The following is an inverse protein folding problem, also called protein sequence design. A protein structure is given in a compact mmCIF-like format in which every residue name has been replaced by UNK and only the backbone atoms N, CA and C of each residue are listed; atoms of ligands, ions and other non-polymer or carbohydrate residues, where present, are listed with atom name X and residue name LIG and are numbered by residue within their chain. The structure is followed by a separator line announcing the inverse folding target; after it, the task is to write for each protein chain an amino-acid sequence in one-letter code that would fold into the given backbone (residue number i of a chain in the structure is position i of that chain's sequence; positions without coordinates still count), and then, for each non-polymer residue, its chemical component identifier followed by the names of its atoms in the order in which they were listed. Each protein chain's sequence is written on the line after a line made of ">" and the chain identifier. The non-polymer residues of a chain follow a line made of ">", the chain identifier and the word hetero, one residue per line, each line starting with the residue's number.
data_IF_623164493904
#
_entry.id   IF_623164493904
#
_cell.length_a   1.000
_cell.length_b   1.000
_cell.length_c   1.000
_cell.angle_alpha   90.00
_cell.angle_beta   90.00
_cell.angle_gamma   90.00
#
_symmetry.space_group_name_H-M   'P 1'
#
loop_
_entity.id
_entity.type
_entity.pdbx_description
1 polymer ?
#
# COMPACT_ATOMS: atom_id res chain seq x y z
N UNK A 1 8.38 -13.53 6.27
CA UNK A 1 7.31 -13.11 6.76
C UNK A 1 5.98 -13.94 6.47
N UNK A 2 4.69 -14.47 7.35
CA UNK A 2 3.51 -14.93 6.99
C UNK A 2 2.88 -13.89 6.85
N UNK A 3 1.64 -14.74 5.53
CA UNK A 3 0.84 -13.51 5.31
C UNK A 3 -0.15 -14.90 4.97
N UNK A 4 -1.50 -13.95 5.60
CA UNK A 4 -3.26 -14.80 5.25
C UNK A 4 -3.56 -13.85 3.90
N UNK A 5 -4.19 -15.35 3.08
CA UNK A 5 -5.42 -14.33 1.74
C UNK A 5 -6.73 -14.97 2.16
N UNK A 6 -7.31 -14.31 1.39
CA UNK A 6 -8.84 -14.88 1.68
C UNK A 6 -9.13 -14.34 -0.11
N UNK A 7 -10.28 -15.44 -0.22
CA UNK A 7 -10.78 -15.13 -1.52
C UNK A 7 -12.14 -14.29 -1.43
N UNK A 8 -12.49 -14.13 -0.29
CA UNK A 8 -13.62 -12.80 -0.08
C UNK A 8 -13.52 -11.56 0.04
N UNK A 9 -13.90 -10.71 -0.76
CA UNK A 9 -13.47 -9.05 0.02
C UNK A 9 -14.03 -8.63 1.39
N UNK A 10 -13.56 -8.51 2.10
CA UNK A 10 -13.92 -7.98 3.86
C UNK A 10 -13.17 -6.63 4.42
N UNK A 11 -14.16 -5.62 4.75
CA UNK A 11 -13.11 -4.37 5.26
C UNK A 11 -12.31 -4.66 6.26
N UNK A 12 -11.25 -3.81 5.19
CA UNK A 12 -9.86 -3.94 6.23
C UNK A 12 -8.88 -4.88 5.37
N UNK A 13 -9.43 -5.52 4.06
CA UNK A 13 -8.39 -6.01 3.66
C UNK A 13 -8.58 -5.41 2.23
N UNK A 14 -7.73 -5.70 1.10
CA UNK A 14 -6.57 -5.05 0.31
C UNK A 14 -6.72 -6.23 -0.83
N UNK A 15 -6.92 -5.53 -1.97
CA UNK A 15 -6.88 -6.39 -3.40
C UNK A 15 -5.88 -6.76 -3.37
N UNK A 16 -5.33 -8.25 -4.04
CA UNK A 16 -4.10 -8.15 -4.52
C UNK A 16 -4.30 -8.78 -5.76
N UNK A 17 -4.40 -8.22 -7.06
CA UNK A 17 -4.04 -8.82 -8.40
C UNK A 17 -3.48 -10.34 -8.58
N UNK A 18 -3.66 -11.16 -9.60
CA UNK A 18 -3.20 -12.39 -9.67
C UNK A 18 -1.67 -12.17 -9.77
N UNK A 19 -1.37 -11.64 -10.57
CA UNK A 19 -0.34 -10.98 -11.27
C UNK A 19 1.15 -10.46 -10.14
N UNK A 20 0.85 -10.19 -9.33
CA UNK A 20 1.25 -9.67 -7.40
C UNK A 20 1.02 -10.58 -6.79
N UNK A 21 0.78 -12.41 -6.79
CA UNK A 21 0.70 -13.43 -6.10
C UNK A 21 2.03 -13.31 -6.12
N UNK A 22 2.46 -13.90 -4.96
CA UNK A 22 3.89 -14.57 -4.09
C UNK A 22 4.40 -15.74 -4.69
N UNK A 23 5.29 -15.90 -4.96
CA UNK A 23 5.85 -17.38 -5.77
C UNK A 23 5.55 -18.20 -4.91
N UNK A 24 5.44 -18.07 -3.62
CA UNK A 24 5.22 -19.63 -2.86
C UNK A 24 3.73 -19.75 -2.87
N UNK A 25 2.69 -18.96 -2.94
CA UNK A 25 1.35 -18.94 -3.51
C UNK A 25 1.19 -19.75 -4.31
N UNK A 26 1.80 -19.57 -5.39
CA UNK A 26 1.80 -20.27 -6.78
C UNK A 26 2.04 -21.78 -6.24
N UNK A 27 3.48 -21.90 -5.92
CA UNK A 27 3.92 -23.10 -5.41
C UNK A 27 3.05 -23.97 -4.81
N UNK A 28 2.19 -23.58 -4.25
CA UNK A 28 1.58 -24.52 -2.89
C UNK A 28 0.25 -24.76 -3.28
N UNK A 29 -0.61 -23.96 -3.86
CA UNK A 29 -1.89 -23.68 -4.44
C UNK A 29 -2.33 -23.68 -5.70
N UNK A 30 -1.49 -23.55 -6.90
CA UNK A 30 -1.69 -23.30 -8.39
C UNK A 30 -2.65 -23.72 -8.84
N UNK A 31 -3.26 -24.88 -8.93
CA UNK A 31 -4.56 -25.82 -8.86
C UNK A 31 -5.89 -24.87 -8.82
N UNK A 32 -5.73 -24.45 -7.36
CA UNK A 32 -6.98 -23.76 -6.56
C UNK A 32 -6.45 -22.32 -7.63
N UNK A 33 -5.47 -21.88 -8.18
CA UNK A 33 -5.61 -20.51 -8.11
C UNK A 33 -5.74 -20.03 -9.54
N UNK A 34 -5.48 -20.57 -10.05
CA UNK A 34 -5.80 -20.68 -11.89
C UNK A 34 -7.15 -19.73 -12.24
N UNK A 35 -8.14 -20.36 -11.18
CA UNK A 35 -9.32 -19.54 -11.68
C UNK A 35 -9.63 -18.28 -10.43
N UNK A 36 -8.82 -18.03 -9.67
CA UNK A 36 -8.70 -16.61 -9.13
C UNK A 36 -8.15 -15.50 -9.81
N UNK A 37 -8.65 -14.64 -10.13
CA UNK A 37 -8.37 -13.43 -10.50
C UNK A 37 -7.59 -12.30 -9.90
N UNK A 38 -8.31 -12.30 -8.09
CA UNK A 38 -8.14 -11.39 -6.99
C UNK A 38 -8.22 -12.28 -5.64
N UNK A 39 -6.99 -12.03 -4.98
CA UNK A 39 -7.20 -12.52 -2.77
C UNK A 39 -7.23 -11.17 -2.50
N UNK A 40 -7.43 -11.34 -1.42
CA UNK A 40 -7.15 -9.81 -0.83
C UNK A 40 -6.48 -10.53 0.63
N UNK A 41 -5.66 -8.77 1.40
CA UNK A 41 -4.65 -9.14 2.09
C UNK A 41 -5.35 -7.86 3.00
N UNK A 42 -4.99 -8.09 4.25
CA UNK A 42 -5.12 -7.29 5.71
C UNK A 42 -3.72 -6.71 5.57
N UNK A 43 -2.72 -7.49 5.20
CA UNK A 43 -1.19 -7.25 5.37
C UNK A 43 -0.95 -7.27 7.04
N UNK A 44 -1.76 -7.76 7.85
CA UNK A 44 -1.44 -7.33 9.02
C UNK A 44 -2.37 -8.71 10.31
N UNK A 45 -3.19 -9.16 9.65
CA UNK A 45 -4.38 -10.56 10.26
C UNK A 45 -3.50 -11.61 9.12
N UNK A 46 -4.28 -12.57 10.11
CA UNK A 46 -3.70 -14.11 9.50
C UNK A 46 -4.66 -14.51 10.13
N UNK A 47 -5.40 -14.08 11.16
CA UNK A 47 -6.54 -15.17 11.31
C UNK A 47 -8.04 -15.32 10.57
N UNK A 48 -8.53 -16.69 10.24
CA UNK A 48 -9.46 -17.17 9.18
C UNK A 48 -9.32 -16.50 7.97
N UNK A 49 -8.05 -17.22 7.33
CA UNK A 49 -7.32 -17.37 5.84
C UNK A 49 -7.65 -18.18 4.88
N UNK A 50 -7.99 -18.41 4.35
CA UNK A 50 -7.84 -19.44 3.09
C UNK A 50 -6.53 -19.55 2.77
N UNK A 51 -5.46 -18.98 2.36
CA UNK A 51 -4.24 -19.26 2.24
C UNK A 51 -3.48 -18.80 3.27
N UNK A 52 -2.28 -19.29 3.49
CA UNK A 52 -1.14 -19.22 4.47
C UNK A 52 0.20 -19.44 3.69
N UNK A 53 1.22 -18.40 3.36
CA UNK A 53 1.98 -18.38 3.24
C UNK A 53 3.36 -17.84 3.54
N UNK A 54 4.59 -18.81 3.61
CA UNK A 54 5.60 -17.78 4.15
C UNK A 54 6.41 -16.89 3.07
N UNK A 55 6.55 -15.65 2.88
CA UNK A 55 6.74 -14.67 2.20
C UNK A 55 8.10 -13.91 2.43
N UNK A 56 9.33 -14.27 1.50
CA UNK A 56 9.99 -13.15 1.48
C UNK A 56 10.15 -11.79 0.75
N UNK A 57 10.11 -11.30 1.40
CA UNK A 57 9.51 -9.80 0.49
C UNK A 57 10.90 -9.29 -1.08
N UNK A 58 11.90 -9.55 -0.49
CA UNK A 58 13.14 -9.42 -1.27
C UNK A 58 13.07 -10.22 -2.54
N UNK A 59 12.75 -10.82 -2.28
CA UNK A 59 12.23 -12.15 -3.68
C UNK A 59 11.05 -12.03 -4.15
N UNK A 60 10.06 -11.18 -3.48
CA UNK A 60 8.58 -10.98 -4.66
C UNK A 60 8.33 -9.37 -4.76
N UNK A 61 9.11 -8.63 -5.43
CA UNK A 61 8.75 -7.36 -5.19
C UNK A 61 7.59 -6.90 -5.13
N UNK A 62 6.67 -7.48 -6.46
CA UNK A 62 5.64 -6.68 -6.60
C UNK A 62 4.77 -7.11 -5.44
N UNK A 63 4.67 -8.20 -4.25
CA UNK A 63 3.85 -7.90 -3.04
C UNK A 63 4.37 -7.24 -2.70
N UNK A 64 5.85 -6.93 -2.43
CA UNK A 64 6.19 -6.01 -1.48
C UNK A 64 6.35 -4.87 -1.61
N UNK A 65 6.06 -4.33 -2.94
CA UNK A 65 5.56 -3.10 -3.43
C UNK A 65 4.35 -2.95 -2.32
N UNK A 66 3.15 -3.71 -2.70
CA UNK A 66 1.82 -3.57 -2.07
C UNK A 66 1.87 -3.53 -0.77
N UNK A 67 2.46 -4.07 -0.06
CA UNK A 67 2.68 -4.71 1.05
C UNK A 67 3.19 -2.62 2.13
N UNK A 68 4.40 -2.71 1.65
CA UNK A 68 4.61 -1.16 1.88
C UNK A 68 4.04 -0.41 1.77
N UNK A 69 3.27 0.08 0.43
CA UNK A 69 2.09 0.85 0.06
C UNK A 69 1.25 1.15 1.03
N UNK A 70 0.74 0.02 1.39
CA UNK A 70 -0.56 -0.25 2.50
C UNK A 70 -0.11 0.10 4.04
N UNK A 71 1.31 -0.21 4.00
CA UNK A 71 1.83 -0.26 5.48
C UNK A 71 2.38 1.41 5.55
N UNK A 72 2.24 1.99 4.41
CA UNK A 72 2.50 3.64 4.42
C UNK A 72 1.40 4.44 4.53
N UNK A 73 0.52 3.62 4.22
CA UNK A 73 -1.10 4.23 3.88
C UNK A 73 -1.68 4.19 5.08
N UNK A 74 -1.72 2.95 5.63
CA UNK A 74 -2.06 3.24 6.87
C UNK A 74 -1.51 3.80 7.98
N UNK A 75 -0.02 4.18 8.22
CA UNK A 75 0.65 5.06 9.24
C UNK A 75 0.49 6.12 8.81
N UNK A 76 0.22 6.76 8.04
CA UNK A 76 -0.33 7.86 7.38
C UNK A 76 -1.69 8.81 7.62
N UNK A 77 -2.41 7.55 7.97
CA UNK A 77 -3.74 8.02 8.17
C UNK A 77 -4.02 8.33 9.57
N UNK A 78 -3.58 7.94 10.53
CA UNK A 78 -2.89 8.18 12.23
C UNK A 78 -2.51 9.65 12.26
N UNK A 79 -1.68 10.23 11.10
CA UNK A 79 -0.61 11.12 11.49
C UNK A 79 -1.02 12.02 10.69
N UNK A 80 -1.59 12.42 9.37
CA UNK A 80 -1.85 13.19 8.68
C UNK A 80 -3.13 14.05 8.82
N UNK A 81 -3.80 15.12 7.95
CA UNK A 81 -5.26 15.36 8.34
C UNK A 81 -5.51 15.20 7.26
N UNK A 82 -5.52 14.48 5.77
CA UNK A 82 -5.97 13.64 4.95
C UNK A 82 -4.82 12.78 4.21
N UNK A 83 -5.36 11.80 3.41
CA UNK A 83 -4.64 10.66 3.20
C UNK A 83 -5.51 10.25 2.37
N UNK A 84 -5.01 9.88 0.82
CA UNK A 84 -5.64 8.89 -0.26
C UNK A 84 -4.70 8.01 -0.88
N UNK A 85 -5.03 7.25 -2.05
CA UNK A 85 -4.46 6.77 -2.54
C UNK A 85 -4.53 7.64 -4.38
N UNK A 86 -3.58 7.97 -4.80
CA UNK A 86 -3.31 8.89 -6.25
C UNK A 86 -3.77 7.63 -7.12
N UNK A 87 -3.71 8.56 -8.63
CA UNK A 87 -4.54 7.53 -9.37
C UNK A 87 -3.33 6.50 -10.01
N UNK A 88 -1.86 6.68 -9.53
CA UNK A 88 -1.00 5.91 -9.82
C UNK A 88 -0.97 4.77 -8.46
N UNK A 89 -1.41 4.41 -7.14
CA UNK A 89 -1.78 3.80 -6.32
C UNK A 89 -0.55 4.62 -5.61
N UNK A 90 0.08 5.77 -5.66
CA UNK A 90 1.04 5.65 -4.73
C UNK A 90 0.01 6.95 -3.36
N UNK A 91 0.68 7.14 -2.11
CA UNK A 91 0.22 7.20 -1.01
C UNK A 91 0.40 9.03 -1.29
N UNK A 92 -1.09 10.05 -1.76
CA UNK A 92 -0.63 10.86 -1.36
C UNK A 92 -1.21 11.47 -0.01
N UNK A 93 -0.60 12.55 0.87
CA UNK A 93 -0.50 12.97 1.83
C UNK A 93 -0.91 14.44 1.98
N UNK A 94 -1.52 15.38 3.10
CA UNK A 94 -1.89 16.57 3.02
C UNK A 94 -1.68 16.40 4.47
N UNK A 95 -0.63 17.52 5.21
CA UNK A 95 0.07 17.88 6.19
C UNK A 95 -0.43 19.50 6.36
N UNK A 96 -1.23 19.78 7.59
CA UNK A 96 -1.62 21.47 7.47
C UNK A 96 0.02 21.99 7.65
N UNK A 97 0.01 23.14 7.27
CA UNK A 97 1.15 24.41 7.72
C UNK A 97 1.06 25.17 9.08
N UNK A 98 1.38 24.59 9.81
CA UNK A 98 0.89 25.57 11.02
C UNK A 98 1.82 26.49 10.83
N UNK A 99 3.01 27.12 9.76
CA UNK A 99 3.23 28.60 10.04
C UNK A 99 2.61 28.99 9.15
N UNK A 100 1.94 29.09 7.99
CA UNK A 100 0.75 29.32 7.00
C UNK A 100 -0.38 29.97 7.65
N UNK A 101 -0.15 30.74 9.15
CA UNK A 101 -1.89 30.85 9.09
C UNK A 101 -2.12 31.46 8.44
N UNK A 102 -3.88 31.56 8.13
CA UNK A 102 -4.78 32.56 7.86
C UNK A 102 -6.41 32.46 8.48
N UNK A 103 -6.74 33.71 8.64
CA UNK A 103 -8.07 33.31 9.03
C UNK A 103 -9.26 33.22 8.21
N UNK A 104 -9.01 33.23 6.75
CA UNK A 104 -10.10 32.55 5.66
C UNK A 104 -10.36 31.61 5.43
N UNK A 105 -8.61 30.46 5.58
CA UNK A 105 -8.35 29.27 4.56
C UNK A 105 -7.28 28.35 5.17
N UNK A 106 -6.83 27.19 5.97
CA UNK A 106 -5.97 26.31 6.24
C UNK A 106 -5.15 25.92 4.64
N UNK A 107 -3.78 26.08 5.37
CA UNK A 107 -2.82 26.08 3.82
C UNK A 107 -2.34 24.53 4.07
N UNK A 108 -2.25 23.93 3.36
CA UNK A 108 -1.80 22.29 3.62
C UNK A 108 -0.78 21.78 2.19
N UNK A 109 0.56 21.60 2.98
CA UNK A 109 1.25 20.88 1.95
C UNK A 109 1.48 19.25 1.65
N UNK A 110 1.80 19.62 0.58
CA UNK A 110 0.95 17.63 -0.51
C UNK A 110 2.44 17.45 -0.60
N UNK A 111 2.53 15.46 -0.21
CA UNK A 111 3.05 15.40 -0.88
C UNK A 111 2.68 13.84 -1.38
N UNK A 112 3.33 13.58 -2.81
CA UNK A 112 3.32 11.69 -3.24
C UNK A 112 4.23 11.28 -2.38
N UNK A 113 4.09 9.84 -2.21
CA UNK A 113 4.84 8.53 -1.77
C UNK A 113 4.67 7.20 -2.71
N UNK A 114 5.60 7.08 -3.42
CA UNK A 114 5.49 6.31 -4.40
C UNK A 114 6.63 5.06 -3.70
N UNK A 115 6.13 3.81 -3.01
CA UNK A 115 6.56 2.59 -3.56
C UNK A 115 7.47 2.06 -4.77
N UNK A 116 8.94 1.93 -4.74
CA UNK A 116 9.03 0.94 -6.22
C UNK A 116 10.38 1.11 -6.84
N UNK A 117 10.53 0.01 -7.18
CA UNK A 117 12.06 -1.33 -7.31
C UNK A 117 12.70 -1.05 -8.35
N UNK A 118 13.85 -0.95 -7.63
CA UNK A 118 15.02 -0.72 -7.99
C UNK A 118 15.40 0.04 -9.72
N UNK A 119 14.49 1.30 -9.50
CA UNK A 119 15.07 2.61 -10.30
C UNK A 119 15.98 3.48 -10.10
N UNK A 120 16.52 3.08 -9.16
CA UNK A 120 17.85 4.06 -8.47
C UNK A 120 18.55 3.43 -7.58
N UNK A 121 18.25 2.24 -6.91
CA UNK A 121 19.05 1.02 -5.90
C UNK A 121 19.02 -0.51 -6.87
N UNK A 122 19.36 -1.29 -5.72
CA UNK A 122 19.22 -2.08 -6.37
C UNK A 122 18.22 -3.14 -5.90
N UNK A 123 16.78 -2.70 -4.64
CA UNK A 123 15.94 -3.27 -4.12
C UNK A 123 14.93 -2.11 -4.44
N UNK A 124 13.89 -1.88 -2.89
CA UNK A 124 12.87 -1.50 -2.69
C UNK A 124 13.17 -0.19 -2.64
N UNK A 125 12.74 1.05 -2.70
CA UNK A 125 12.85 2.33 -2.95
C UNK A 125 11.83 2.86 -2.43
N UNK A 126 11.90 3.98 -1.81
CA UNK A 126 10.75 5.05 -1.34
C UNK A 126 10.94 6.39 -1.97
N UNK A 127 10.45 7.03 -3.25
CA UNK A 127 10.44 7.87 -3.84
C UNK A 127 9.34 8.57 -2.94
N UNK A 128 10.12 10.64 -2.64
CA UNK A 128 8.95 11.16 -1.91
C UNK A 128 8.96 12.09 -2.82
N UNK A 129 7.46 13.16 -3.30
CA UNK A 129 7.58 14.37 -3.91
C UNK A 129 6.87 15.17 -3.15
N UNK A 130 7.13 16.25 -3.48
CA UNK A 130 6.18 17.86 -2.70
C UNK A 130 5.80 18.16 -4.19
N UNK A 131 3.82 18.12 -3.96
CA UNK A 131 3.12 18.30 -4.99
C UNK A 131 2.65 19.89 -4.83
N UNK A 132 3.25 20.42 -4.01
CA UNK A 132 3.00 22.06 -3.55
C UNK A 132 1.84 22.07 -2.82
N UNK A 133 0.91 23.90 -2.59
CA UNK A 133 0.53 23.69 -1.68
C UNK A 133 -1.08 23.70 -2.13
N UNK A 134 -1.83 23.63 -1.33
CA UNK A 134 -3.51 23.58 -0.90
C UNK A 134 -3.88 24.98 -0.15
N UNK A 135 -5.24 25.38 -0.85
CA UNK A 135 -5.78 26.48 0.40
C UNK A 135 -7.35 25.82 0.23
N UNK A 136 -7.58 25.38 1.79
CA UNK A 136 -9.16 24.79 2.06
C UNK A 136 -9.77 26.04 2.79
N UNK A 137 -10.84 26.45 2.08
CA UNK A 137 -11.59 27.05 2.88
C UNK A 137 -12.98 26.64 4.36
#
# INVERSE_FOLDING_TARGET
>A
MEFGFIKENKPGYYPLPKWAYPRYLWENYEDELQDIERLYCSFSDQEESDYKVTINLKDNWKFADHYYTKSIYKYLLEKADAVRFGFVNDVEVWLLDEEAKNPKYHTYKRYSLRVQYAKVSAGMELAISFDGTSLVH
#
